data_IF_652035905236
#
_entry.id   IF_652035905236
#
_cell.length_a   1.000
_cell.length_b   1.000
_cell.length_c   1.000
_cell.angle_alpha   90.00
_cell.angle_beta   90.00
_cell.angle_gamma   90.00
#
_symmetry.space_group_name_H-M   'P 1'
#
loop_
_entity.id
_entity.type
_entity.pdbx_description
1 polymer ?
#
# COMPACT_ATOMS: atom_id res chain seq x y z
N UNK A 1 8.99 48.05 11.61
CA UNK A 1 10.16 47.19 11.51
C UNK A 1 9.62 45.57 12.41
N UNK A 2 8.36 45.04 11.50
CA UNK A 2 7.98 43.67 12.54
C UNK A 2 8.28 42.22 11.37
N UNK A 3 8.94 42.72 10.26
CA UNK A 3 9.05 41.34 9.06
C UNK A 3 9.26 39.99 9.80
N UNK A 4 10.78 40.63 10.25
CA UNK A 4 12.02 39.93 10.30
C UNK A 4 11.83 38.55 11.53
N UNK A 5 10.97 38.53 12.09
CA UNK A 5 10.35 37.70 13.21
C UNK A 5 8.86 36.65 13.06
N UNK A 6 8.23 37.00 11.80
CA UNK A 6 7.19 36.15 10.92
C UNK A 6 7.87 35.02 10.34
N UNK A 7 9.01 36.08 8.96
CA UNK A 7 9.49 34.99 8.23
C UNK A 7 10.52 33.56 9.03
N UNK A 8 11.25 34.31 10.38
CA UNK A 8 11.89 33.24 11.13
C UNK A 8 11.47 32.30 11.54
N UNK A 9 9.88 32.01 12.00
CA UNK A 9 8.92 31.49 12.04
C UNK A 9 8.19 30.57 11.52
N UNK A 10 8.25 30.78 10.31
CA UNK A 10 7.63 30.43 8.87
C UNK A 10 8.89 29.30 8.19
N UNK A 11 10.23 29.81 7.98
CA UNK A 11 11.61 29.30 7.72
C UNK A 11 11.35 28.24 9.14
N UNK A 12 11.59 28.13 10.52
CA UNK A 12 11.72 27.06 11.20
C UNK A 12 10.77 26.12 11.43
N UNK A 13 9.54 26.39 10.97
CA UNK A 13 8.36 25.43 10.99
C UNK A 13 8.58 24.35 9.70
N UNK A 14 9.30 25.17 8.66
CA UNK A 14 9.37 24.75 7.13
C UNK A 14 10.67 23.43 7.76
N UNK A 15 11.91 23.74 7.92
CA UNK A 15 12.93 22.81 8.76
C UNK A 15 12.78 21.63 9.33
N UNK A 16 11.70 22.32 10.35
CA UNK A 16 11.60 21.08 11.53
C UNK A 16 10.27 20.11 10.93
N UNK A 17 9.30 20.80 9.42
CA UNK A 17 8.63 19.54 8.91
C UNK A 17 9.17 18.54 7.71
N UNK A 18 10.66 19.66 7.28
CA UNK A 18 11.35 18.76 6.23
C UNK A 18 12.54 17.65 7.17
N UNK A 19 12.81 18.17 8.30
CA UNK A 19 13.20 16.94 9.51
C UNK A 19 12.74 15.67 9.36
N UNK A 20 11.12 16.18 10.37
CA UNK A 20 10.06 14.89 11.04
C UNK A 20 10.15 13.72 9.31
N UNK A 21 9.67 14.82 8.08
CA UNK A 21 9.39 14.13 6.81
C UNK A 21 10.75 12.96 6.73
N UNK A 22 11.81 13.44 6.69
CA UNK A 22 12.92 12.19 6.50
C UNK A 22 12.85 11.37 7.52
N UNK A 23 12.61 11.52 9.26
CA UNK A 23 12.85 10.29 10.00
C UNK A 23 11.59 9.10 9.51
N UNK A 24 10.43 10.21 9.08
CA UNK A 24 9.58 9.80 9.08
C UNK A 24 9.28 8.19 8.08
N UNK A 25 10.06 8.85 6.39
CA UNK A 25 10.07 8.13 5.48
C UNK A 25 11.26 6.54 5.52
N UNK A 26 11.60 7.28 6.76
CA UNK A 26 13.37 6.11 7.17
C UNK A 26 12.77 4.91 8.36
N UNK A 27 11.70 5.53 8.92
CA UNK A 27 11.00 5.05 10.17
C UNK A 27 9.87 3.59 9.13
N UNK A 28 9.16 4.24 8.28
CA UNK A 28 8.30 3.56 7.46
C UNK A 28 8.90 2.64 6.43
N UNK A 29 10.29 2.74 5.85
CA UNK A 29 10.95 1.79 5.29
C UNK A 29 10.95 0.74 5.56
N UNK A 30 12.07 1.32 6.79
CA UNK A 30 12.51 0.29 8.18
C UNK A 30 11.32 -0.97 8.58
N UNK A 31 10.24 -0.06 9.03
CA UNK A 31 9.02 -0.79 9.72
C UNK A 31 8.58 -1.80 8.42
N UNK A 32 8.48 -1.70 6.94
CA UNK A 32 7.91 -2.29 5.80
C UNK A 32 9.00 -3.69 5.36
N UNK A 33 10.48 -3.32 5.74
CA UNK A 33 11.31 -3.67 5.33
C UNK A 33 11.69 -4.85 6.55
N UNK A 34 11.25 -4.84 8.06
CA UNK A 34 11.22 -5.88 9.04
C UNK A 34 9.92 -6.99 9.28
N UNK A 35 8.41 -5.90 8.73
CA UNK A 35 7.80 -7.16 8.36
C UNK A 35 7.55 -8.13 7.03
N UNK A 36 8.31 -7.36 5.93
CA UNK A 36 8.19 -8.17 4.97
C UNK A 36 9.48 -9.50 5.41
N UNK A 37 10.78 -9.37 6.05
CA UNK A 37 11.93 -9.97 6.60
C UNK A 37 11.66 -11.15 7.47
N UNK A 38 10.27 -10.51 8.56
CA UNK A 38 9.72 -11.31 9.26
C UNK A 38 8.84 -11.88 8.84
N UNK A 39 8.11 -11.52 8.14
CA UNK A 39 7.04 -12.79 6.99
C UNK A 39 7.67 -13.55 6.05
N UNK A 40 9.07 -13.24 5.83
CA UNK A 40 10.19 -14.40 4.70
C UNK A 40 10.88 -15.64 5.39
N UNK A 41 11.11 -14.91 6.80
CA UNK A 41 11.61 -15.89 7.72
C UNK A 41 10.78 -16.76 8.39
N UNK A 42 9.56 -17.22 8.16
CA UNK A 42 9.02 -18.14 8.60
C UNK A 42 8.58 -19.25 7.81
N UNK A 43 8.44 -20.57 8.21
CA UNK A 43 9.55 -21.80 7.36
C UNK A 43 7.73 -21.88 6.73
N UNK A 44 7.89 -22.44 5.06
CA UNK A 44 7.16 -22.82 4.35
C UNK A 44 6.64 -24.10 4.81
N UNK A 45 7.01 -24.80 5.38
CA UNK A 45 6.70 -26.32 5.65
C UNK A 45 5.46 -26.26 7.64
N UNK A 46 5.48 -25.40 8.02
CA UNK A 46 4.74 -25.05 8.80
C UNK A 46 3.13 -24.33 8.65
N UNK A 47 2.90 -23.65 7.43
CA UNK A 47 1.70 -23.06 6.92
C UNK A 47 0.99 -25.15 6.43
N UNK A 48 -0.82 -24.12 6.72
CA UNK A 48 -1.27 -24.92 6.65
C UNK A 48 -1.08 -26.13 5.02
N UNK A 49 -1.55 -27.08 4.53
CA UNK A 49 -1.18 -27.49 2.99
C UNK A 49 -2.22 -26.91 2.36
N UNK A 50 -1.14 -26.73 0.72
CA UNK A 50 -2.37 -25.96 -0.16
C UNK A 50 -1.82 -24.39 0.31
N UNK A 51 -1.60 -23.70 1.49
CA UNK A 51 -1.49 -22.24 1.31
C UNK A 51 -0.54 -21.44 0.66
N UNK A 52 0.54 -22.27 0.31
CA UNK A 52 1.86 -21.54 -0.53
C UNK A 52 2.29 -22.38 -1.50
N UNK A 53 1.18 -23.46 -2.19
CA UNK A 53 1.49 -24.77 -3.04
C UNK A 53 1.87 -24.09 -4.71
N UNK A 54 1.12 -22.54 -4.84
CA UNK A 54 1.11 -22.00 -6.36
C UNK A 54 1.23 -20.46 -6.19
N UNK A 55 2.29 -19.70 -6.22
CA UNK A 55 1.97 -17.92 -6.01
C UNK A 55 2.90 -17.62 -4.76
N UNK A 56 2.98 -18.48 -3.74
CA UNK A 56 3.57 -18.56 -2.23
C UNK A 56 2.74 -17.27 -1.91
N UNK A 57 3.32 -16.54 -1.03
CA UNK A 57 2.85 -14.75 -0.62
C UNK A 57 2.18 -13.92 -1.67
N UNK A 58 3.00 -14.45 -3.01
CA UNK A 58 3.01 -13.42 -4.14
C UNK A 58 1.06 -13.37 -4.91
N UNK A 59 0.75 -14.38 -4.49
CA UNK A 59 -0.93 -14.41 -4.85
C UNK A 59 -1.39 -13.48 -3.91
N UNK A 60 -1.26 -13.28 -2.79
CA UNK A 60 -1.91 -11.93 -2.19
C UNK A 60 -1.18 -10.82 -1.95
N UNK A 61 -2.69 -10.02 -2.26
CA UNK A 61 -2.61 -8.21 -2.56
C UNK A 61 -2.30 -7.92 -1.23
N UNK A 62 -2.33 -8.47 0.07
CA UNK A 62 -1.75 -7.90 1.44
C UNK A 62 -0.37 -7.39 1.10
N UNK A 63 0.32 -8.86 0.51
CA UNK A 63 2.15 -9.40 0.62
C UNK A 63 2.40 -8.34 -0.36
N UNK A 64 2.05 -7.73 -2.09
CA UNK A 64 1.83 -7.21 -3.01
C UNK A 64 2.05 -5.79 -2.41
N UNK A 65 0.83 -5.18 -1.33
CA UNK A 65 0.46 -4.11 -0.72
C UNK A 65 1.77 -3.90 0.23
N UNK A 66 2.80 -4.38 0.76
CA UNK A 66 3.91 -4.65 1.67
C UNK A 66 5.12 -4.13 0.79
N UNK A 67 4.59 -4.96 -0.48
CA UNK A 67 6.29 -4.86 -1.12
C UNK A 67 6.20 -3.45 -1.93
N UNK A 68 5.22 -3.47 -2.04
CA UNK A 68 4.58 -1.34 -2.72
C UNK A 68 5.02 -0.25 -1.77
N UNK A 69 4.34 -0.47 -0.94
CA UNK A 69 4.99 0.26 0.54
C UNK A 69 6.72 0.56 0.76
N UNK A 70 7.29 -0.64 0.62
CA UNK A 70 8.08 -0.55 1.57
C UNK A 70 9.42 -0.17 0.18
N UNK A 71 8.91 -0.38 -1.08
CA UNK A 71 9.86 0.26 -2.49
C UNK A 71 9.49 1.38 -2.41
N UNK A 72 7.74 2.39 -2.15
CA UNK A 72 7.55 3.75 -1.90
C UNK A 72 8.65 4.48 -0.96
N UNK A 73 8.37 3.77 0.30
CA UNK A 73 8.99 4.54 1.33
C UNK A 73 10.67 4.46 1.31
N UNK A 74 11.21 3.54 0.48
CA UNK A 74 12.50 3.22 -0.19
C UNK A 74 13.12 4.30 -1.14
N UNK A 75 12.05 4.93 -2.29
CA UNK A 75 12.28 5.48 -3.08
C UNK A 75 11.76 7.22 -2.38
N UNK A 76 11.58 7.14 -1.14
CA UNK A 76 11.12 8.15 -0.70
C UNK A 76 12.64 8.79 -0.13
N UNK A 77 12.89 7.70 1.04
CA UNK A 77 14.72 7.62 1.65
C UNK A 77 15.74 7.93 0.38
N UNK A 78 15.37 7.51 -0.29
CA UNK A 78 16.43 7.36 -2.00
C UNK A 78 16.43 9.84 -2.48
N UNK A 79 15.30 10.28 -2.00
CA UNK A 79 15.11 11.30 -2.53
C UNK A 79 16.05 12.23 -1.73
N UNK A 80 15.14 11.69 -0.29
CA UNK A 80 16.15 12.58 0.71
C UNK A 80 16.90 12.44 1.20
N UNK A 81 18.10 11.47 0.42
CA UNK A 81 19.24 11.18 1.12
C UNK A 81 20.16 12.28 -0.27
N UNK A 82 19.76 12.25 -1.20
CA UNK A 82 20.23 13.11 -2.56
C UNK A 82 20.03 14.77 -2.06
N UNK A 83 18.96 14.85 -1.89
CA UNK A 83 18.07 16.68 -1.03
C UNK A 83 19.30 17.02 0.17
N UNK A 84 20.00 15.74 0.83
CA UNK A 84 20.62 16.24 2.20
C UNK A 84 22.01 16.06 1.30
N UNK A 85 22.23 15.68 0.47
CA UNK A 85 24.01 15.15 0.02
C UNK A 85 24.31 16.64 -1.16
N UNK A 86 23.54 17.66 -1.23
CA UNK A 86 23.37 18.69 -2.06
C UNK A 86 23.48 18.34 -3.39
N UNK A 87 22.81 16.89 -3.80
CA UNK A 87 22.44 16.82 -4.85
C UNK A 87 20.77 16.97 -5.61
N UNK A 88 20.79 17.45 -6.96
CA UNK A 88 19.66 17.87 -7.58
C UNK A 88 19.42 16.62 -7.54
N UNK A 89 18.17 16.41 -7.16
CA UNK A 89 17.29 15.33 -7.12
C UNK A 89 16.88 15.44 -8.48
N UNK A 90 17.28 13.96 -9.54
CA UNK A 90 16.89 14.13 -10.60
C UNK A 90 15.22 13.82 -11.06
N UNK A 91 14.66 14.66 -11.83
CA UNK A 91 13.71 14.98 -12.26
C UNK A 91 12.74 13.59 -11.88
N UNK A 92 12.98 13.00 -12.74
CA UNK A 92 12.67 11.27 -12.59
C UNK A 92 12.61 10.87 -11.30
N UNK A 93 12.78 10.80 -10.59
CA UNK A 93 12.63 10.23 -9.24
C UNK A 93 11.72 10.92 -8.16
N UNK A 94 11.30 12.15 -8.04
CA UNK A 94 10.65 13.12 -7.91
C UNK A 94 9.19 12.48 -8.55
N UNK A 95 8.71 12.46 -9.66
CA UNK A 95 8.06 12.04 -10.65
C UNK A 95 7.22 10.40 -10.49
N UNK A 96 8.52 9.72 -9.97
CA UNK A 96 8.05 8.24 -9.88
C UNK A 96 7.63 8.26 -8.44
N UNK A 97 8.37 8.87 -7.30
CA UNK A 97 7.82 9.22 -5.87
C UNK A 97 6.58 9.06 -6.02
N UNK A 98 6.12 10.30 -6.59
CA UNK A 98 4.54 11.30 -6.81
C UNK A 98 3.74 9.77 -7.57
N UNK A 99 3.92 9.56 -8.68
CA UNK A 99 3.36 8.55 -9.61
C UNK A 99 2.86 7.82 -8.82
N UNK A 100 4.28 6.62 -7.69
CA UNK A 100 3.54 5.53 -6.86
C UNK A 100 3.37 5.86 -5.89
N UNK A 101 3.05 7.16 -5.55
CA UNK A 101 2.39 7.58 -4.08
C UNK A 101 0.88 7.44 -4.72
N UNK A 102 0.61 8.22 -5.56
CA UNK A 102 -0.86 8.85 -5.65
C UNK A 102 -1.53 7.72 -6.71
N UNK A 103 -1.17 6.84 -7.68
CA UNK A 103 -1.81 6.03 -8.69
C UNK A 103 -1.72 4.57 -7.76
N UNK A 104 -0.81 4.50 -6.70
CA UNK A 104 -0.66 3.22 -6.24
C UNK A 104 -0.94 2.87 -4.84
N UNK A 105 0.28 3.16 -4.25
CA UNK A 105 0.76 2.99 -2.65
C UNK A 105 -0.42 3.74 -1.95
N UNK A 106 -0.87 4.62 -2.42
CA UNK A 106 -2.29 5.40 -1.53
C UNK A 106 -3.74 4.79 -1.51
N UNK A 107 -4.27 4.35 -3.08
CA UNK A 107 -5.50 3.84 -2.71
C UNK A 107 -5.56 2.02 -2.20
N UNK A 108 -4.36 1.54 -3.02
CA UNK A 108 -4.29 0.42 -2.95
C UNK A 108 -4.23 0.16 -1.55
N UNK A 109 -3.11 0.93 -1.00
CA UNK A 109 -2.74 0.14 0.54
C UNK A 109 -4.52 0.63 1.23
N UNK A 110 -5.19 1.94 1.02
CA UNK A 110 -6.23 2.27 1.41
C UNK A 110 -7.04 1.24 1.64
N UNK A 111 -7.40 0.56 0.02
CA UNK A 111 -8.41 -0.46 -0.49
C UNK A 111 -8.03 -1.63 0.40
N UNK A 112 -6.56 -2.21 0.45
CA UNK A 112 -6.37 -3.54 1.12
C UNK A 112 -6.92 -2.96 2.77
N UNK A 113 -6.48 -2.13 3.64
CA UNK A 113 -6.98 -2.06 4.67
C UNK A 113 -8.63 -2.10 5.01
N UNK A 114 -9.19 -1.08 4.12
CA UNK A 114 -10.38 -1.33 4.32
C UNK A 114 -11.37 -2.66 3.74
N UNK A 115 -10.93 -3.35 2.73
CA UNK A 115 -11.92 -4.59 2.55
C UNK A 115 -11.05 -6.00 3.85
N UNK A 116 -9.85 -5.62 3.99
CA UNK A 116 -9.54 -6.66 5.14
C UNK A 116 -10.03 -6.69 6.45
N UNK A 117 -10.64 -5.34 6.71
CA UNK A 117 -10.81 -5.24 8.36
C UNK A 117 -13.03 -5.77 7.80
N UNK A 118 -13.26 -5.00 6.93
CA UNK A 118 -14.90 -5.50 6.57
C UNK A 118 -15.51 -6.89 6.41
N UNK A 119 -13.98 -7.87 6.16
CA UNK A 119 -14.28 -9.01 5.76
C UNK A 119 -13.93 -9.54 6.58
N UNK A 120 -13.24 -9.44 7.42
CA UNK A 120 -12.59 -9.85 8.86
C UNK A 120 -13.36 -9.93 9.62
N UNK A 121 -14.25 -8.46 9.74
CA UNK A 121 -14.86 -8.36 10.93
C UNK A 121 -16.57 -9.61 10.76
N UNK A 122 -16.55 -9.36 9.73
CA UNK A 122 -17.80 -10.15 9.35
C UNK A 122 -18.09 -11.66 9.36
N UNK A 123 -16.83 -12.22 8.47
CA UNK A 123 -16.59 -13.32 8.68
C UNK A 123 -14.93 -13.60 8.12
N UNK A 124 -14.08 -13.67 9.02
CA UNK A 124 -12.74 -14.03 8.94
C UNK A 124 -12.39 -15.23 8.29
N UNK A 125 -12.88 -16.23 8.27
CA UNK A 125 -12.82 -17.68 7.62
C UNK A 125 -12.88 -17.37 6.25
N UNK A 126 -13.43 -16.34 5.46
CA UNK A 126 -13.80 -15.84 4.37
C UNK A 126 -11.85 -15.43 3.54
N UNK A 127 -11.21 -14.88 4.27
CA UNK A 127 -9.75 -14.21 4.16
C UNK A 127 -8.75 -14.57 4.88
N UNK A 128 -9.23 -14.95 5.60
CA UNK A 128 -8.04 -15.41 7.05
C UNK A 128 -8.47 -16.45 7.93
N UNK A 129 -8.23 -17.14 8.17
CA UNK A 129 -8.79 -18.55 8.46
C UNK A 129 -8.14 -18.38 9.81
N UNK A 130 -8.57 -18.90 10.97
CA UNK A 130 -8.13 -19.63 12.26
C UNK A 130 -6.90 -20.22 12.80
N UNK A 131 -6.52 -21.18 11.75
CA UNK A 131 -5.13 -21.92 11.86
C UNK A 131 -4.43 -21.04 10.79
N UNK A 132 -4.93 -19.34 10.71
CA UNK A 132 -3.47 -18.65 10.19
C UNK A 132 -2.77 -17.82 11.88
N UNK A 133 -3.96 -17.71 12.58
CA UNK A 133 -3.30 -17.65 13.94
C UNK A 133 -1.95 -18.35 14.61
N UNK A 134 -1.47 -19.44 14.28
CA UNK A 134 -0.64 -20.29 14.46
C UNK A 134 0.41 -19.66 14.32
N UNK A 135 0.16 -19.04 12.83
CA UNK A 135 1.46 -18.85 11.84
C UNK A 135 1.14 -17.21 12.01
N UNK A 136 0.92 -16.43 12.48
CA UNK A 136 0.60 -15.27 11.63
C UNK A 136 0.19 -14.62 13.25
N UNK A 137 1.16 -14.23 14.21
CA UNK A 137 0.48 -13.36 15.43
C UNK A 137 0.12 -12.14 15.14
N UNK A 138 -0.65 -11.76 16.68
CA UNK A 138 -1.75 -10.48 16.35
C UNK A 138 -0.73 -9.18 15.88
N UNK A 139 0.25 -9.07 16.39
CA UNK A 139 1.08 -8.04 15.75
C UNK A 139 1.50 -7.73 14.59
N UNK A 140 1.71 -9.06 14.09
CA UNK A 140 2.14 -9.41 12.46
C UNK A 140 0.64 -8.97 11.42
N UNK A 141 -0.42 -9.00 12.03
CA UNK A 141 -1.80 -9.00 11.60
C UNK A 141 -1.87 -7.82 11.03
N UNK A 142 -2.09 -6.92 12.38
CA UNK A 142 -2.35 -5.24 12.40
C UNK A 142 -1.08 -4.30 11.45
N UNK A 143 0.05 -4.76 11.72
CA UNK A 143 1.32 -4.69 11.02
C UNK A 143 1.13 -4.12 9.54
N UNK A 144 0.57 -5.68 8.79
CA UNK A 144 -0.01 -5.89 7.46
C UNK A 144 -1.41 -4.92 7.14
N UNK A 145 -2.49 -5.27 7.95
CA UNK A 145 -3.40 -4.43 7.49
C UNK A 145 -4.01 -3.18 8.61
N UNK A 146 -3.31 -2.89 9.28
CA UNK A 146 -3.76 -2.10 10.02
C UNK A 146 -2.83 -0.78 9.99
N UNK A 147 -1.68 -0.98 10.20
CA UNK A 147 -0.92 -0.08 10.43
C UNK A 147 -0.10 0.60 9.11
N UNK A 148 -0.78 -0.07 8.19
CA UNK A 148 -0.93 0.88 6.53
C UNK A 148 -1.46 2.15 6.04
N UNK A 149 -2.23 2.14 6.30
CA UNK A 149 -3.34 3.37 6.63
C UNK A 149 -2.71 4.52 7.74
N UNK A 150 -2.57 4.54 8.78
CA UNK A 150 -1.72 5.72 9.00
C UNK A 150 -0.71 6.15 8.91
N UNK A 151 0.16 5.49 8.28
CA UNK A 151 1.29 5.32 7.93
C UNK A 151 1.43 6.02 6.39
N UNK A 152 0.24 5.66 5.21
CA UNK A 152 -0.50 6.49 4.60
C UNK A 152 -0.69 7.67 4.70
N UNK A 153 -1.70 8.10 5.65
CA UNK A 153 -2.00 9.47 6.33
C UNK A 153 -0.69 10.26 7.04
N UNK A 154 0.04 9.17 7.45
CA UNK A 154 1.51 10.40 7.80
C UNK A 154 2.05 10.86 6.66
N UNK A 155 2.33 10.06 5.34
CA UNK A 155 2.81 10.48 4.60
C UNK A 155 2.30 11.64 3.58
N UNK A 156 0.73 11.71 3.35
CA UNK A 156 -0.15 12.75 2.96
C UNK A 156 0.10 14.07 4.09
N UNK A 157 -0.18 13.46 5.45
CA UNK A 157 0.54 14.93 5.90
C UNK A 157 1.74 15.52 6.24
N UNK A 158 2.57 14.99 5.94
CA UNK A 158 4.27 15.22 5.68
C UNK A 158 4.87 15.68 4.74
N UNK A 159 4.06 15.26 3.54
CA UNK A 159 4.62 15.54 2.12
C UNK A 159 3.72 16.11 0.79
N UNK A 160 3.66 16.76 0.07
CA UNK A 160 2.92 17.25 -0.94
C UNK A 160 3.27 15.97 -2.30
N UNK A 161 1.83 15.67 -2.90
CA UNK A 161 2.18 14.83 -4.38
C UNK A 161 1.44 15.03 -5.15
N UNK A 162 1.94 15.49 -6.56
CA UNK A 162 2.24 15.76 -7.85
C UNK A 162 0.85 14.51 -8.17
N UNK A 163 -0.19 14.80 -8.46
CA UNK A 163 -0.74 14.01 -9.04
C UNK A 163 -1.01 13.53 -10.93
N UNK A 164 -0.39 12.79 -11.12
CA UNK A 164 -1.00 12.79 -12.85
C UNK A 164 -2.61 12.93 -13.60
N UNK A 165 -1.91 13.39 -14.84
CA UNK A 165 -3.75 13.84 -15.27
C UNK A 165 -4.70 12.16 -15.19
N UNK A 166 -5.69 12.67 -14.62
CA UNK A 166 -6.70 11.77 -13.49
C UNK A 166 -6.81 10.67 -14.66
N UNK A 167 -7.55 10.24 -16.10
CA UNK A 167 -7.43 9.46 -17.26
C UNK A 167 -5.84 8.50 -17.13
N UNK A 168 -4.83 9.17 -17.08
CA UNK A 168 -3.33 8.71 -17.07
C UNK A 168 -3.27 7.51 -15.73
N UNK A 169 -3.55 8.39 -14.53
CA UNK A 169 -3.36 7.59 -13.25
C UNK A 169 -4.37 6.16 -13.26
N UNK A 170 -5.61 6.73 -13.32
CA UNK A 170 -6.94 5.44 -13.89
C UNK A 170 -6.30 4.21 -15.10
N UNK A 171 -5.41 4.35 -15.84
CA UNK A 171 -5.34 3.58 -16.93
C UNK A 171 -4.05 2.53 -16.08
N UNK A 172 -3.26 3.60 -15.75
CA UNK A 172 -2.24 2.49 -15.27
C UNK A 172 -2.82 1.97 -14.16
N UNK A 173 -3.25 2.21 -13.02
CA UNK A 173 -4.21 1.96 -11.63
C UNK A 173 -4.92 0.81 -12.62
N UNK A 174 -6.28 0.85 -13.94
CA UNK A 174 -6.71 0.08 -14.08
C UNK A 174 -5.83 -1.13 -15.28
N UNK A 175 -4.93 -1.23 -15.74
CA UNK A 175 -3.90 -2.03 -16.02
C UNK A 175 -3.19 -3.19 -14.85
N UNK A 176 -2.63 -2.32 -13.83
CA UNK A 176 -1.98 -3.06 -12.80
C UNK A 176 -3.25 -3.98 -12.26
N UNK A 177 -4.32 -3.15 -11.95
CA UNK A 177 -5.63 -4.18 -11.12
C UNK A 177 -6.26 -5.09 -11.77
N UNK A 178 -5.97 -5.02 -13.47
CA UNK A 178 -6.80 -5.99 -14.25
C UNK A 178 -5.48 -7.28 -14.29
N UNK A 179 -4.10 -6.76 -14.17
CA UNK A 179 -3.18 -8.02 -14.04
C UNK A 179 -3.28 -8.99 -12.76
N UNK A 180 -3.41 -8.30 -11.44
CA UNK A 180 -3.53 -8.50 -10.39
C UNK A 180 -5.11 -10.12 -10.71
N UNK A 181 -6.03 -9.28 -10.93
CA UNK A 181 -7.13 -9.97 -10.85
C UNK A 181 -7.12 -11.41 -12.16
N UNK A 182 -6.28 -10.74 -13.33
CA UNK A 182 -6.02 -11.85 -13.85
C UNK A 182 -5.30 -13.22 -13.79
N UNK A 183 -4.18 -12.51 -12.61
CA UNK A 183 -3.05 -13.10 -11.64
C UNK A 183 -4.07 -14.24 -10.55
N UNK A 184 -5.31 -13.76 -9.96
CA UNK A 184 -5.91 -14.60 -9.42
C UNK A 184 -6.63 -15.49 -9.49
N UNK A 185 -7.33 -15.01 -10.79
CA UNK A 185 -7.57 -16.02 -12.12
C UNK A 185 -7.29 -17.74 -12.16
N UNK A 186 -5.77 -17.14 -12.66
CA UNK A 186 -4.64 -17.94 -13.04
C UNK A 186 -4.48 -18.77 -12.03
N UNK A 187 -4.02 -18.16 -10.94
CA UNK A 187 -3.80 -19.04 -10.08
C UNK A 187 -4.64 -20.29 -9.72
N UNK A 188 -5.79 -19.55 -9.75
CA UNK A 188 -6.98 -20.97 -9.54
C UNK A 188 -7.40 -21.39 -10.70
N UNK A 189 -7.56 -21.43 -11.89
CA UNK A 189 -7.07 -22.45 -13.09
C UNK A 189 -5.93 -23.58 -12.89
N UNK A 190 -4.54 -22.96 -12.14
CA UNK A 190 -3.60 -24.22 -12.31
C UNK A 190 -3.56 -24.94 -11.29
N UNK A 191 -4.66 -24.32 -10.26
CA UNK A 191 -4.48 -25.42 -9.07
C UNK A 191 -5.78 -26.15 -8.16
N UNK A 192 -6.95 -25.12 -9.38
CA UNK A 192 -8.27 -25.52 -8.29
C UNK A 192 -8.61 -24.81 -7.07
N UNK A 193 -7.63 -24.18 -6.59
CA UNK A 193 -7.96 -23.52 -5.24
C UNK A 193 -8.05 -21.97 -5.24
N UNK A 194 -8.92 -21.35 -5.13
CA UNK A 194 -8.97 -19.69 -4.52
C UNK A 194 -7.78 -19.17 -4.03
N UNK A 195 -7.37 -17.92 -4.27
CA UNK A 195 -6.34 -16.88 -3.43
C UNK A 195 -6.90 -17.15 -2.29
N UNK A 196 -8.56 -16.49 -2.37
CA UNK A 196 -9.12 -15.98 -1.20
C UNK A 196 -10.34 -17.15 -1.03
N UNK A 197 -10.52 -17.78 0.35
CA UNK A 197 -11.94 -18.62 0.21
C UNK A 197 -13.16 -18.42 -0.11
N UNK A 198 -14.03 -17.03 0.07
CA UNK A 198 -14.57 -16.57 -0.38
C UNK A 198 -15.15 -16.25 -1.98
N UNK A 199 -14.20 -16.31 -3.20
CA UNK A 199 -14.12 -16.17 -4.35
C UNK A 199 -14.73 -17.55 -4.87
N UNK A 200 -14.76 -18.72 -3.83
CA UNK A 200 -15.50 -20.01 -4.33
C UNK A 200 -16.73 -20.29 -4.17
N UNK A 201 -17.45 -18.78 -3.01
CA UNK A 201 -18.51 -18.41 -3.14
C UNK A 201 -19.98 -17.72 -4.27
N UNK A 202 -18.76 -17.51 -4.92
CA UNK A 202 -19.92 -16.88 -6.23
C UNK A 202 -20.17 -17.47 -6.93
N UNK A 203 -20.94 -17.19 -7.80
CA UNK A 203 -21.21 -17.88 -9.35
C UNK A 203 -20.00 -16.81 -10.40
N UNK A 204 -20.40 -17.45 -11.32
CA UNK A 204 -19.41 -16.62 -12.39
C UNK A 204 -19.91 -15.15 -13.10
N UNK A 205 -21.21 -14.74 -12.16
CA UNK A 205 -21.49 -13.49 -12.73
C UNK A 205 -21.36 -13.05 -11.70
N UNK A 206 -21.06 -13.51 -10.36
CA UNK A 206 -21.31 -13.05 -8.86
C UNK A 206 -19.61 -12.83 -8.99
N UNK A 207 -18.71 -13.37 -9.14
CA UNK A 207 -17.17 -13.21 -9.33
C UNK A 207 -16.82 -11.85 -10.49
N UNK A 208 -17.63 -12.07 -10.90
CA UNK A 208 -17.76 -10.68 -12.46
C UNK A 208 -18.13 -9.59 -11.59
N UNK A 209 -19.12 -9.43 -10.80
CA UNK A 209 -19.51 -7.92 -10.23
C UNK A 209 -18.57 -7.89 -8.94
N UNK A 210 -18.27 -8.96 -8.29
CA UNK A 210 -17.48 -8.55 -7.18
C UNK A 210 -16.09 -7.83 -7.69
N UNK A 211 -15.49 -8.11 -8.87
CA UNK A 211 -14.20 -7.84 -9.57
C UNK A 211 -14.77 -6.34 -10.03
N UNK A 212 -15.64 -6.42 -10.36
CA UNK A 212 -15.79 -5.01 -10.72
C UNK A 212 -16.68 -3.92 -9.95
N UNK A 213 -17.13 -4.21 -8.49
CA UNK A 213 -17.02 -3.18 -7.38
C UNK A 213 -15.77 -3.11 -6.78
N UNK A 214 -14.75 -4.20 -6.63
CA UNK A 214 -13.45 -3.82 -5.98
C UNK A 214 -12.59 -2.61 -7.01
N UNK A 215 -12.64 -2.39 -8.18
CA UNK A 215 -11.87 -2.18 -9.16
C UNK A 215 -13.00 -0.62 -9.33
N UNK A 216 -14.26 -0.77 -8.74
CA UNK A 216 -14.87 1.05 -8.72
C UNK A 216 -14.29 1.64 -7.34
N UNK A 217 -14.32 0.58 -6.47
CA UNK A 217 -13.90 1.15 -5.09
C UNK A 217 -12.13 1.63 -4.86
N UNK A 218 -11.24 0.85 -5.71
CA UNK A 218 -9.70 1.21 -5.70
C UNK A 218 -9.90 2.47 -6.59
N UNK A 219 -10.81 3.07 -7.61
CA UNK A 219 -10.88 4.67 -8.45
C UNK A 219 -11.40 5.40 -7.14
N UNK A 220 -12.48 5.23 -6.93
CA UNK A 220 -12.51 6.35 -5.47
C UNK A 220 -11.79 6.72 -4.67
N UNK A 221 -11.38 5.47 -4.00
CA UNK A 221 -9.78 5.50 -3.12
C UNK A 221 -8.78 6.70 -4.08
N UNK A 222 -8.48 6.26 -5.40
CA UNK A 222 -7.46 7.24 -5.96
C UNK A 222 -8.22 8.82 -6.18
N UNK A 223 -9.45 9.26 -6.08
CA UNK A 223 -10.06 10.63 -6.24
C UNK A 223 -10.42 11.24 -4.51
N UNK A 224 -10.24 10.14 -3.59
CA UNK A 224 -10.24 10.67 -1.97
C UNK A 224 -8.71 10.96 -2.16
N UNK A 225 -7.66 10.51 -2.27
CA UNK A 225 -6.05 10.72 -2.31
C UNK A 225 -5.90 12.22 -2.73
N UNK A 226 -6.46 11.93 -3.92
CA UNK A 226 -6.20 13.46 -4.60
C UNK A 226 -7.09 14.47 -4.25
N UNK A 227 -8.60 14.41 -3.51
CA UNK A 227 -9.22 15.44 -2.83
C UNK A 227 -8.19 15.65 -1.53
N UNK A 228 -7.85 14.93 -0.56
CA UNK A 228 -7.28 14.97 0.37
C UNK A 228 -6.17 15.94 0.26
N UNK A 229 -5.18 15.19 -0.73
CA UNK A 229 -3.89 16.30 -1.02
C UNK A 229 -4.02 17.38 -1.21
N UNK A 230 -4.79 17.65 -2.21
CA UNK A 230 -5.40 19.24 -2.62
C UNK A 230 -5.72 19.87 -1.15
N UNK A 231 -6.51 19.38 -0.31
CA UNK A 231 -6.99 20.12 0.50
C UNK A 231 -5.90 20.48 1.52
N UNK A 232 -4.96 19.94 1.98
CA UNK A 232 -3.85 19.43 2.61
C UNK A 232 -3.00 20.35 2.00
N UNK A 233 -2.36 20.70 1.14
CA UNK A 233 -1.00 21.60 0.19
C UNK A 233 -1.89 22.37 -1.06
#
# INVERSE_FOLDING_TARGET
>A
RRPARQDRKSEAGGDMRATLGKVFHVSAWSWYTFLILSLMAKDADELPAGMFLYGGPWKYLTFLNLVLQMVFFGLAVLNDLLEMGGKSTARLLLLSRDLLFSVFAFPVGVFVVLIFWVIFIYDRQLIFPASLDDFFPSWMNHGMHTLVLPILLGELLLQPHTFPKTWMGLAALGIVGSAYLLWVIWVYLSVGIWVYPMLGLFSTPGLLGFFLLNMFLVILLYHVGKVLDRHLW
#
